data_IF_416728590990
#
_entry.id   IF_416728590990
#
_cell.length_a   1.000
_cell.length_b   1.000
_cell.length_c   1.000
_cell.angle_alpha   90.00
_cell.angle_beta   90.00
_cell.angle_gamma   90.00
#
_symmetry.space_group_name_H-M   'P 1'
#
loop_
_entity.id
_entity.type
_entity.pdbx_description
1 polymer ?
#
# COMPACT_ATOMS: atom_id res chain seq x y z
N UNK A 1 -10.24 -11.42 -3.12
CA UNK A 1 -10.30 -9.98 -2.37
C UNK A 1 -10.05 -9.89 -0.84
N UNK A 2 -9.18 -9.55 0.32
CA UNK A 2 -9.60 -9.26 1.59
C UNK A 2 -9.55 -7.72 1.48
N UNK A 3 -10.98 -7.24 2.12
CA UNK A 3 -10.96 -5.90 2.96
C UNK A 3 -11.00 -5.71 4.37
N UNK A 4 -9.93 -4.88 4.97
CA UNK A 4 -9.44 -4.57 6.18
C UNK A 4 -10.53 -3.61 6.84
N UNK A 5 -12.27 -4.11 7.45
CA UNK A 5 -13.23 -2.82 7.65
C UNK A 5 -13.47 -3.43 9.31
N UNK A 6 -14.12 -2.61 10.29
CA UNK A 6 -14.22 -2.73 11.34
C UNK A 6 -16.31 -2.95 10.73
N UNK A 7 -16.42 -2.53 9.75
CA UNK A 7 -18.30 -2.30 9.93
C UNK A 7 -18.95 -3.26 8.94
N UNK A 8 -18.10 -3.30 7.70
CA UNK A 8 -18.46 -4.68 6.89
C UNK A 8 -19.02 -5.91 6.97
N UNK A 9 -19.51 -6.49 6.65
CA UNK A 9 -20.57 -7.59 6.90
C UNK A 9 -20.05 -8.20 5.47
N UNK A 10 -19.04 -9.10 6.00
CA UNK A 10 -18.69 -10.31 5.16
C UNK A 10 -19.50 -10.66 4.37
N UNK A 11 -21.12 -11.74 4.86
CA UNK A 11 -22.01 -12.49 4.15
C UNK A 11 -22.77 -11.72 3.04
N UNK A 12 -22.47 -10.10 2.92
CA UNK A 12 -22.64 -9.71 1.70
C UNK A 12 -22.11 -9.35 0.21
N UNK A 13 -21.25 -10.11 0.71
CA UNK A 13 -19.94 -9.40 -0.47
C UNK A 13 -19.59 -11.00 -0.19
N UNK A 14 -19.76 -11.54 -1.22
CA UNK A 14 -19.09 -13.48 -1.98
C UNK A 14 -17.91 -12.41 -2.61
N UNK A 15 -16.80 -13.70 -2.43
CA UNK A 15 -15.64 -13.75 -2.98
C UNK A 15 -14.76 -12.32 -2.14
N UNK A 16 -15.06 -12.28 -1.05
CA UNK A 16 -14.34 -11.40 -0.30
C UNK A 16 -14.47 -11.71 0.57
N UNK A 17 -12.88 -11.15 1.40
CA UNK A 17 -12.92 -11.98 3.05
C UNK A 17 -12.88 -10.34 3.54
N UNK A 18 -13.32 -10.27 4.74
CA UNK A 18 -13.39 -9.16 5.86
C UNK A 18 -12.05 -9.67 6.80
N UNK A 19 -11.39 -8.50 7.17
CA UNK A 19 -11.08 -8.69 8.25
C UNK A 19 -10.85 -7.07 9.37
N UNK A 20 -11.28 -8.14 10.30
CA UNK A 20 -11.82 -6.81 11.49
C UNK A 20 -10.73 -6.55 12.22
N UNK A 21 -10.19 -7.39 12.75
CA UNK A 21 -9.03 -7.81 13.91
C UNK A 21 -7.94 -8.54 13.24
N UNK A 22 -6.85 -8.58 14.12
CA UNK A 22 -5.81 -9.79 13.55
C UNK A 22 -4.81 -9.27 12.10
N UNK A 23 -5.31 -7.98 11.65
CA UNK A 23 -4.86 -7.38 10.31
C UNK A 23 -3.33 -8.15 9.65
N UNK A 24 -2.32 -7.75 10.51
CA UNK A 24 -0.85 -7.77 10.84
C UNK A 24 -0.67 -8.98 10.83
N UNK A 25 -1.49 -9.93 11.54
CA UNK A 25 -1.05 -11.65 11.64
C UNK A 25 -1.26 -11.96 10.32
N UNK A 26 -2.69 -11.64 9.45
CA UNK A 26 -3.37 -12.19 8.32
C UNK A 26 -2.39 -12.01 7.40
N UNK A 27 -1.86 -10.20 6.74
CA UNK A 27 -1.31 -10.34 6.01
C UNK A 27 -0.08 -10.84 5.98
N UNK A 28 0.73 -11.15 7.67
CA UNK A 28 1.81 -11.95 7.19
C UNK A 28 1.63 -13.39 6.73
N UNK A 29 0.46 -13.83 6.91
CA UNK A 29 0.32 -14.58 6.56
C UNK A 29 0.00 -15.04 5.20
N UNK A 30 -0.25 -14.32 4.35
CA UNK A 30 -0.94 -13.88 3.55
C UNK A 30 0.72 -14.02 2.25
N UNK A 31 1.68 -13.46 2.79
CA UNK A 31 2.82 -13.23 2.61
C UNK A 31 3.94 -13.90 2.34
N UNK A 32 3.72 -15.24 3.43
CA UNK A 32 4.18 -16.59 3.78
C UNK A 32 3.88 -17.60 2.64
N UNK A 33 2.60 -17.25 1.94
CA UNK A 33 1.84 -18.25 1.40
C UNK A 33 2.99 -18.54 -0.26
N UNK A 34 2.83 -19.35 -1.19
CA UNK A 34 3.23 -19.29 -2.25
C UNK A 34 2.05 -18.80 -3.23
N UNK A 35 2.89 -18.04 -4.64
CA UNK A 35 1.92 -17.09 -5.08
C UNK A 35 2.58 -16.09 -5.52
N UNK A 36 1.52 -15.29 -6.48
CA UNK A 36 1.92 -13.95 -6.82
C UNK A 36 2.37 -12.76 -5.74
N UNK A 37 2.09 -11.92 -6.38
CA UNK A 37 2.44 -10.68 -5.80
C UNK A 37 1.00 -9.61 -4.64
N UNK A 38 0.99 -9.28 -3.54
CA UNK A 38 -0.10 -9.14 -3.28
C UNK A 38 -0.47 -7.26 -3.86
N UNK A 39 -1.16 -6.95 -3.98
CA UNK A 39 -1.64 -5.61 -4.23
C UNK A 39 -2.55 -4.78 -3.12
N UNK A 40 -1.93 -3.58 -2.63
CA UNK A 40 -2.45 -2.90 -1.74
C UNK A 40 -2.90 -1.95 -2.41
N UNK A 41 -4.45 -1.89 -2.49
CA UNK A 41 -5.21 -0.59 -3.42
C UNK A 41 -5.41 -0.05 -2.23
N UNK A 42 -5.06 0.22 -0.54
CA UNK A 42 -5.04 1.22 -0.01
C UNK A 42 -6.23 1.33 0.94
N UNK A 43 -6.71 2.26 1.39
CA UNK A 43 -6.11 3.84 1.66
C UNK A 43 -5.26 3.86 2.76
N UNK A 44 -4.97 5.42 2.40
CA UNK A 44 -3.81 6.03 2.86
C UNK A 44 -3.84 5.48 4.23
N UNK A 45 -4.53 5.20 5.10
CA UNK A 45 -4.57 4.52 6.44
C UNK A 45 -3.79 2.61 6.56
N UNK A 46 -4.54 2.44 6.15
CA UNK A 46 -3.95 0.79 5.85
C UNK A 46 -3.03 0.83 5.11
N UNK A 47 -2.36 1.80 4.12
CA UNK A 47 -1.40 1.83 3.74
C UNK A 47 -0.16 2.19 5.04
N UNK A 48 -0.22 2.98 5.32
CA UNK A 48 0.22 3.54 6.74
C UNK A 48 1.31 2.36 7.41
N UNK A 49 -0.27 1.40 8.23
CA UNK A 49 0.09 0.64 9.12
C UNK A 49 0.43 -0.38 8.38
N UNK A 50 0.74 -0.83 7.18
CA UNK A 50 1.23 -2.20 6.59
C UNK A 50 2.56 -1.87 6.38
N UNK A 51 2.83 -0.31 6.36
CA UNK A 51 4.25 0.00 6.25
C UNK A 51 4.87 0.22 7.76
N UNK A 52 4.41 0.54 8.30
CA UNK A 52 4.99 0.60 9.68
C UNK A 52 5.06 -0.34 10.25
N UNK A 53 4.18 -1.93 9.85
CA UNK A 53 4.96 -3.67 10.07
C UNK A 53 5.75 -3.51 9.50
N UNK A 54 5.99 -3.19 8.58
CA UNK A 54 7.70 -3.20 7.17
C UNK A 54 7.09 -4.61 6.59
N UNK A 55 5.54 -4.72 6.65
CA UNK A 55 4.97 -5.45 5.09
C UNK A 55 5.19 -4.95 3.88
N UNK A 56 5.72 -4.03 3.33
CA UNK A 56 5.58 -3.31 2.51
C UNK A 56 6.83 -3.53 1.37
N UNK A 57 6.68 -4.15 0.41
CA UNK A 57 8.32 -4.32 -0.36
C UNK A 57 8.66 -3.48 -1.82
N UNK A 58 7.61 -3.28 -2.00
CA UNK A 58 8.18 -2.28 -3.11
C UNK A 58 6.88 -0.94 -2.90
N UNK A 59 7.02 -0.14 -3.08
CA UNK A 59 5.87 0.89 -3.54
C UNK A 59 6.29 2.05 -5.39
N UNK A 60 4.96 1.55 -5.96
CA UNK A 60 5.38 2.28 -7.45
C UNK A 60 4.37 3.67 -7.83
N UNK A 61 5.08 5.03 -6.97
CA UNK A 61 3.89 5.73 -7.17
C UNK A 61 3.85 6.82 -8.58
N UNK A 62 3.05 6.86 -9.40
CA UNK A 62 2.81 7.45 -10.74
C UNK A 62 2.88 9.25 -10.51
N UNK A 63 3.92 9.80 -10.89
CA UNK A 63 3.63 11.11 -10.97
C UNK A 63 3.54 11.58 -12.13
N UNK A 64 2.46 12.64 -12.02
CA UNK A 64 1.46 13.04 -13.05
C UNK A 64 2.01 14.60 -12.86
N UNK A 65 2.15 15.51 -14.18
CA UNK A 65 2.06 16.52 -14.51
C UNK A 65 1.43 17.46 -14.62
N UNK A 66 0.85 17.71 -13.42
CA UNK A 66 -0.34 18.73 -12.33
C UNK A 66 0.54 19.17 -11.05
N UNK A 67 0.05 20.33 -10.99
CA UNK A 67 0.20 20.82 -9.46
C UNK A 67 -0.88 21.39 -8.63
N UNK A 68 -1.31 20.22 -7.87
CA UNK A 68 -3.08 20.13 -7.18
C UNK A 68 -2.82 21.02 -6.59
N UNK A 69 -2.32 21.51 -5.21
CA UNK A 69 -2.25 22.33 -4.85
C UNK A 69 -3.03 21.91 -3.49
N UNK A 70 -3.93 20.73 -3.50
CA UNK A 70 -4.41 19.99 -2.36
C UNK A 70 -4.88 18.70 -2.80
N UNK A 71 -5.87 17.99 -1.84
CA UNK A 71 -6.05 16.51 -2.03
C UNK A 71 -5.98 15.64 -0.93
N UNK A 72 -6.47 14.26 -0.95
CA UNK A 72 -5.80 13.58 -0.12
C UNK A 72 -4.40 12.93 -0.21
N UNK A 73 -4.08 13.15 0.95
CA UNK A 73 -2.49 12.57 0.93
C UNK A 73 -2.08 11.15 0.94
N UNK A 74 -0.62 10.80 -0.28
CA UNK A 74 -0.92 9.36 0.38
C UNK A 74 -0.47 8.29 1.69
N UNK A 75 -0.32 9.28 2.34
CA UNK A 75 -0.24 9.04 3.63
C UNK A 75 -0.48 9.78 4.47
N UNK A 76 -1.13 9.47 5.61
CA UNK A 76 -1.95 10.80 6.67
C UNK A 76 -1.03 11.52 7.12
N UNK A 77 -1.34 12.35 7.50
CA UNK A 77 -0.65 13.13 8.88
C UNK A 77 -1.32 13.46 10.35
N UNK A 78 -0.81 13.57 10.98
CA UNK A 78 0.68 12.79 11.15
C UNK A 78 1.19 11.45 10.99
N UNK A 79 1.81 11.34 9.99
CA UNK A 79 2.29 9.94 9.79
C UNK A 79 3.50 9.42 10.85
N UNK A 80 3.33 8.87 11.61
CA UNK A 80 4.49 8.16 12.53
C UNK A 80 5.47 7.29 11.91
N UNK A 81 5.40 7.01 10.49
CA UNK A 81 6.31 5.70 9.67
C UNK A 81 7.40 6.77 8.82
N UNK A 82 8.43 6.35 8.75
CA UNK A 82 9.16 6.55 7.77
C UNK A 82 10.05 5.47 7.74
N UNK A 83 10.12 5.43 6.03
CA UNK A 83 11.20 4.11 5.74
C UNK A 83 11.87 5.36 4.35
N UNK A 84 13.20 4.98 4.23
CA UNK A 84 14.23 5.02 2.92
C UNK A 84 13.56 3.92 1.79
N UNK A 85 13.99 4.35 0.26
CA UNK A 85 13.23 3.86 -0.76
C UNK A 85 14.44 3.85 -1.46
N UNK A 86 14.30 2.82 -1.93
CA UNK A 86 15.97 2.72 -3.01
C UNK A 86 15.05 2.35 -4.47
N UNK A 87 15.58 3.66 -5.17
CA UNK A 87 15.17 3.60 -7.19
C UNK A 87 15.58 2.22 -7.78
N UNK A 88 14.53 1.47 -7.86
CA UNK A 88 14.71 0.06 -8.83
C UNK A 88 14.95 0.68 -10.24
N UNK A 89 13.71 1.52 -10.29
CA UNK A 89 13.29 1.72 -12.02
C UNK A 89 12.75 2.77 -12.39
N UNK A 90 13.13 3.80 -13.43
CA UNK A 90 11.62 4.53 -13.78
C UNK A 90 11.33 4.84 -14.97
N UNK A 91 10.04 5.00 -15.38
CA UNK A 91 9.80 5.41 -16.86
C UNK A 91 9.22 6.65 -17.12
N UNK A 92 9.67 7.31 -18.14
CA UNK A 92 8.80 8.42 -18.36
C UNK A 92 7.79 8.47 -19.44
N UNK A 93 6.85 8.82 -19.73
CA UNK A 93 5.93 8.55 -20.82
C UNK A 93 5.45 9.55 -21.38
N UNK A 94 5.27 9.66 -22.53
CA UNK A 94 4.68 10.64 -23.49
C UNK A 94 3.93 12.28 -23.03
N UNK A 95 3.06 11.40 -22.39
CA UNK A 95 1.88 12.26 -21.86
C UNK A 95 2.81 13.20 -20.43
N UNK A 96 4.26 13.18 -20.48
CA UNK A 96 4.83 13.65 -19.28
C UNK A 96 4.48 13.21 -17.74
N UNK A 97 3.44 11.75 -17.83
CA UNK A 97 3.87 10.99 -16.39
C UNK A 97 5.60 10.32 -16.19
N UNK A 98 5.84 10.63 -15.01
CA UNK A 98 6.86 9.66 -15.01
C UNK A 98 6.45 8.18 -13.75
N UNK A 99 7.16 7.18 -13.45
CA UNK A 99 6.16 5.72 -12.96
C UNK A 99 7.71 5.54 -12.56
N UNK A 100 7.40 5.60 -10.91
CA UNK A 100 8.66 5.50 -10.05
C UNK A 100 8.44 4.17 -9.63
N UNK A 101 9.70 3.29 -9.33
CA UNK A 101 9.64 1.55 -8.80
C UNK A 101 10.43 1.88 -7.59
N UNK A 102 10.28 1.87 -6.36
CA UNK A 102 10.71 1.81 -5.49
C UNK A 102 11.29 0.03 -4.86
N UNK A 103 12.09 0.41 -4.23
CA UNK A 103 12.11 -0.73 -2.77
C UNK A 103 12.27 -0.09 -1.84
N UNK A 104 11.38 -0.82 -0.86
CA UNK A 104 11.42 -0.50 0.67
C UNK A 104 12.24 -0.87 1.57
N UNK A 105 13.46 -0.17 2.18
CA UNK A 105 14.22 -0.71 2.53
C UNK A 105 13.90 -0.80 3.95
N UNK A 106 14.30 -1.65 4.97
CA UNK A 106 13.85 -2.47 6.24
C UNK A 106 14.37 -1.52 7.31
N UNK A 107 14.43 -1.19 8.24
CA UNK A 107 14.97 -0.72 9.48
C UNK A 107 15.05 -1.72 10.36
N UNK A 108 16.35 -1.49 11.24
CA UNK A 108 16.71 -2.31 11.81
C UNK A 108 16.24 -2.19 13.68
#
# INVERSE_FOLDING_TARGET
MLVASRTLASDHHPGIEVVRDGREERIRELRSQSGGDIWLYGGGELFAQVLAWGLVDTVEPAIIPILLGGGIRLLPSPAAVRRRLRLVRHRAYPSGMVLLEYEVQKDR
#
